data_IF_522801469282
#
_entry.id   IF_522801469282
#
_cell.length_a   1.000
_cell.length_b   1.000
_cell.length_c   1.000
_cell.angle_alpha   90.00
_cell.angle_beta   90.00
_cell.angle_gamma   90.00
#
_symmetry.space_group_name_H-M   'P 1'
#
loop_
_entity.id
_entity.type
_entity.pdbx_description
1 polymer ?
#
# COMPACT_ATOMS: atom_id res chain seq x y z
N UNK A 1 -4.44 -4.02 -13.94
CA UNK A 1 -4.06 -3.17 -13.11
C UNK A 1 -3.38 -1.61 -13.07
N UNK A 2 -3.61 -0.70 -13.38
CA UNK A 2 -2.41 0.29 -13.46
C UNK A 2 -2.55 1.05 -12.08
N UNK A 3 -0.70 1.09 -11.25
CA UNK A 3 -0.71 1.42 -10.08
C UNK A 3 0.31 2.77 -10.23
N UNK A 4 -0.43 3.97 -9.55
CA UNK A 4 0.38 5.08 -10.11
C UNK A 4 1.64 4.98 -8.99
N UNK A 5 3.04 4.45 -9.52
CA UNK A 5 4.04 4.40 -8.66
C UNK A 5 4.61 5.43 -8.00
N UNK A 6 4.27 6.66 -8.42
CA UNK A 6 5.07 8.05 -7.64
C UNK A 6 3.63 8.38 -6.49
N UNK A 7 2.03 7.92 -6.86
CA UNK A 7 1.58 8.05 -5.57
C UNK A 7 1.74 7.19 -4.42
N UNK A 8 2.00 5.71 -5.47
CA UNK A 8 2.80 4.73 -4.21
C UNK A 8 3.71 5.20 -2.82
N UNK A 9 5.12 5.98 -3.72
CA UNK A 9 5.68 6.09 -3.23
C UNK A 9 5.68 7.20 -2.07
N UNK A 10 4.88 7.99 -3.04
CA UNK A 10 4.57 8.94 -1.86
C UNK A 10 3.52 8.77 -0.81
N UNK A 11 2.88 7.72 -0.86
CA UNK A 11 2.20 7.43 0.41
C UNK A 11 2.73 6.83 0.93
N UNK A 12 3.99 5.71 1.13
CA UNK A 12 4.67 4.94 2.22
C UNK A 12 5.63 5.87 2.45
N UNK A 13 6.12 6.81 1.80
CA UNK A 13 7.28 7.56 2.03
C UNK A 13 6.95 8.83 3.36
N UNK A 14 5.67 9.47 2.91
CA UNK A 14 5.18 11.07 3.59
C UNK A 14 4.04 10.79 4.21
N UNK A 15 3.24 9.23 4.22
CA UNK A 15 1.55 9.48 4.59
C UNK A 15 1.82 8.23 5.51
N UNK A 16 2.56 7.73 6.27
CA UNK A 16 2.74 6.22 6.92
C UNK A 16 1.65 6.56 8.09
N UNK A 17 1.21 7.97 8.48
CA UNK A 17 0.48 8.22 9.83
C UNK A 17 -0.77 7.69 9.22
N UNK A 18 -0.75 7.77 7.54
CA UNK A 18 -2.66 7.12 7.34
C UNK A 18 -2.19 5.54 7.08
N UNK A 19 -1.21 5.31 6.60
CA UNK A 19 -1.58 3.42 7.01
C UNK A 19 -1.44 3.11 7.88
N UNK A 20 -1.23 3.59 9.00
CA UNK A 20 -1.20 3.29 10.62
C UNK A 20 -2.82 3.71 11.06
N UNK A 21 -3.58 4.60 11.05
CA UNK A 21 -4.74 4.92 11.17
C UNK A 21 -5.17 3.91 10.41
N UNK A 22 -5.19 3.49 9.15
CA UNK A 22 -5.95 2.68 7.91
C UNK A 22 -5.67 0.71 9.15
N UNK A 23 -4.56 0.48 10.12
CA UNK A 23 -4.00 -0.59 9.99
C UNK A 23 -4.89 -0.59 11.65
N UNK A 24 -5.46 0.14 12.45
CA UNK A 24 -5.67 0.31 13.81
C UNK A 24 -7.04 -0.50 14.07
N UNK A 25 -6.41 -1.44 15.15
CA UNK A 25 -7.75 -2.43 15.39
C UNK A 25 -7.91 -3.25 14.61
N UNK A 26 -6.97 -3.50 13.62
CA UNK A 26 -7.22 -5.05 12.16
C UNK A 26 -6.35 -5.91 12.62
N UNK A 27 -5.42 -5.92 13.54
CA UNK A 27 -4.11 -6.89 13.71
C UNK A 27 -2.61 -6.99 12.71
N UNK A 28 -2.85 -5.99 11.82
CA UNK A 28 -2.12 -5.63 11.06
C UNK A 28 -0.87 -4.84 11.32
N UNK A 29 0.22 -5.18 10.85
CA UNK A 29 1.41 -3.48 11.33
C UNK A 29 1.46 -3.34 10.08
N UNK A 30 1.74 -1.57 10.27
CA UNK A 30 1.66 -0.64 9.30
C UNK A 30 2.98 -0.91 8.64
N UNK A 31 4.35 -1.37 9.33
CA UNK A 31 5.59 -1.75 8.73
C UNK A 31 5.22 -2.97 7.53
N UNK A 32 4.34 -3.53 7.82
CA UNK A 32 4.00 -4.99 6.77
C UNK A 32 2.51 -4.37 5.85
N UNK A 33 2.21 -2.97 5.68
CA UNK A 33 1.46 -2.69 4.57
C UNK A 33 2.89 -1.59 3.64
N UNK A 34 3.27 -1.28 4.48
CA UNK A 34 4.61 -0.12 3.97
C UNK A 34 5.52 -1.18 3.42
N UNK A 35 6.06 -2.55 3.64
CA UNK A 35 6.72 -3.55 2.62
C UNK A 35 5.70 -3.81 1.75
N UNK A 36 4.80 -4.34 1.78
CA UNK A 36 3.95 -4.34 0.71
C UNK A 36 4.12 -3.74 -0.50
N UNK A 37 3.66 -2.53 -0.08
CA UNK A 37 3.87 -0.88 -0.83
C UNK A 37 5.39 -0.58 -1.44
N UNK A 38 6.27 -1.32 -1.12
CA UNK A 38 8.27 -1.48 -0.87
C UNK A 38 8.30 -2.31 -2.38
N UNK A 39 7.72 -3.97 -1.99
CA UNK A 39 7.84 -4.21 -2.75
C UNK A 39 7.38 -4.26 -4.13
N UNK A 40 5.99 -3.85 -4.43
CA UNK A 40 5.11 -3.17 -5.85
C UNK A 40 6.23 -1.90 -6.16
N UNK A 41 6.85 -1.39 -5.62
CA UNK A 41 7.66 -0.23 -6.19
C UNK A 41 9.12 -0.90 -6.82
N UNK A 42 9.33 -1.73 -5.75
CA UNK A 42 10.58 -2.93 -6.73
C UNK A 42 10.23 -3.48 -7.96
N UNK A 43 9.19 -3.79 -8.03
CA UNK A 43 8.56 -4.78 -9.32
C UNK A 43 8.30 -3.67 -10.02
N UNK A 44 8.40 -2.32 -10.25
CA UNK A 44 7.33 -1.75 -11.17
C UNK A 44 5.93 -1.36 -11.06
N UNK A 45 5.64 -2.22 -10.23
CA UNK A 45 3.74 -2.01 -10.39
C UNK A 45 3.57 -3.20 -10.78
N UNK A 46 4.37 -4.44 -10.52
CA UNK A 46 3.69 -5.56 -11.38
C UNK A 46 2.96 -6.32 -10.08
N UNK A 47 1.64 -6.02 -9.89
CA UNK A 47 1.13 -6.54 -9.11
C UNK A 47 1.04 -8.69 -9.32
N UNK A 48 1.10 -9.27 -10.53
CA UNK A 48 0.96 -10.64 -10.65
C UNK A 48 2.24 -11.15 -10.23
N UNK A 49 3.45 -10.55 -9.14
CA UNK A 49 4.83 -11.28 -8.73
C UNK A 49 3.89 -10.71 -7.20
N UNK A 50 3.03 -10.45 -6.83
CA UNK A 50 2.60 -10.60 -5.21
C UNK A 50 1.82 -11.61 -4.88
N UNK A 51 2.18 -12.38 -3.85
CA UNK A 51 1.77 -13.50 -3.18
C UNK A 51 0.21 -13.13 -2.64
N UNK A 52 -0.51 -14.21 -2.53
CA UNK A 52 -2.29 -13.83 -2.58
C UNK A 52 -2.56 -12.69 -1.04
N UNK A 53 -1.42 -13.72 -0.21
CA UNK A 53 -1.43 -12.87 0.91
C UNK A 53 -0.99 -11.21 1.00
N UNK A 54 -0.21 -10.74 0.28
CA UNK A 54 0.44 -9.17 -0.48
C UNK A 54 -0.67 -8.35 -1.35
N UNK A 55 -1.35 -9.68 -1.82
CA UNK A 55 -3.00 -9.06 -2.76
C UNK A 55 -3.89 -8.14 -1.81
N UNK A 56 -4.27 -9.32 -0.99
CA UNK A 56 -4.93 -9.10 0.38
C UNK A 56 -5.10 -7.74 1.26
N UNK A 57 -3.50 -7.68 0.91
CA UNK A 57 -3.21 -6.99 2.16
C UNK A 57 -3.22 -5.48 0.98
N UNK A 58 -2.58 -5.49 0.00
CA UNK A 58 -2.71 -4.06 -1.22
C UNK A 58 -4.31 -3.48 -1.40
N UNK A 59 -4.63 -4.92 -1.44
CA UNK A 59 -6.04 -4.41 -2.00
C UNK A 59 -7.09 -4.03 -0.58
N UNK A 60 -6.97 -4.24 0.67
CA UNK A 60 -7.43 -3.85 1.98
C UNK A 60 -6.55 -2.54 2.46
N UNK A 61 -5.60 -1.75 2.40
CA UNK A 61 -4.81 -1.00 2.83
C UNK A 61 -4.58 -0.11 1.72
N UNK A 62 -3.64 -0.56 0.87
CA UNK A 62 -2.89 0.63 -0.07
C UNK A 62 -3.98 0.98 -1.20
N UNK A 63 -4.67 0.13 -1.53
CA UNK A 63 -5.52 0.76 -2.88
C UNK A 63 -6.34 2.04 -2.43
N UNK A 64 -7.13 1.85 -1.40
CA UNK A 64 -7.99 2.61 -0.69
C UNK A 64 -7.29 4.35 -0.52
N UNK A 65 -6.49 3.94 -0.04
CA UNK A 65 -5.40 5.27 0.26
C UNK A 65 -5.04 5.74 -1.33
N UNK A 66 -4.72 5.65 -1.76
CA UNK A 66 -3.94 5.78 -3.26
C UNK A 66 -5.41 6.32 -4.45
N UNK A 67 -6.48 5.90 -3.92
CA UNK A 67 -7.72 6.25 -4.65
C UNK A 67 -8.41 7.32 -4.42
N UNK A 68 -8.06 7.73 -2.52
CA UNK A 68 -8.76 8.55 -2.05
C UNK A 68 -8.09 9.77 -2.75
N UNK A 69 -9.26 11.06 -2.74
CA UNK A 69 -8.87 12.21 -3.01
C UNK A 69 -8.18 13.01 -2.32
N UNK A 70 -6.55 13.63 -2.77
CA UNK A 70 -6.06 14.30 -1.76
C UNK A 70 -6.96 15.37 -1.30
N UNK A 71 -7.10 15.54 0.04
CA UNK A 71 -7.82 16.74 0.70
C UNK A 71 -6.40 17.89 1.19
#
# INVERSE_FOLDING_TARGET
MNVNLEKLKNLISKRSEEIEKSVAGTGYLAKTVIGVGTFLLDNEGDIDLMTAKQKVIFEKFLLPLLNAPRR
#
